data_IF_877394634851
#
_entry.id   IF_877394634851
#
_cell.length_a   1.000
_cell.length_b   1.000
_cell.length_c   1.000
_cell.angle_alpha   90.00
_cell.angle_beta   90.00
_cell.angle_gamma   90.00
#
_symmetry.space_group_name_H-M   'P 1'
#
loop_
_entity.id
_entity.type
_entity.pdbx_description
1 polymer ?
#
# COMPACT_ATOMS: atom_id res chain seq x y z
N UNK A 1 -30.41 3.73 4.53
CA UNK A 1 -29.51 5.05 4.08
C UNK A 1 -28.46 4.86 3.49
N UNK A 2 -28.05 5.22 2.42
CA UNK A 2 -26.83 4.69 1.29
C UNK A 2 -25.62 5.94 1.67
N UNK A 3 -24.43 5.21 2.47
CA UNK A 3 -23.05 6.32 2.50
C UNK A 3 -22.12 5.81 1.45
N UNK A 4 -22.28 5.24 0.04
CA UNK A 4 -21.42 5.13 -0.60
C UNK A 4 -21.89 4.75 -1.93
N UNK A 5 -21.75 4.74 -3.50
CA UNK A 5 -21.67 4.00 -4.64
C UNK A 5 -21.10 4.22 -5.14
N UNK A 6 -20.38 2.87 -5.65
CA UNK A 6 -19.72 2.38 -7.08
C UNK A 6 -19.59 2.02 -7.83
N UNK A 7 -18.93 2.33 -9.47
CA UNK A 7 -19.53 2.36 -10.19
C UNK A 7 -18.67 1.47 -11.00
N UNK A 8 -17.41 0.77 -10.43
CA UNK A 8 -16.33 0.02 -11.43
C UNK A 8 -14.78 0.49 -9.99
N UNK A 9 -14.19 -0.66 -10.57
CA UNK A 9 -12.76 -0.27 -10.45
C UNK A 9 -12.14 -0.39 -11.24
N UNK A 10 -10.69 -0.26 -11.02
CA UNK A 10 -9.06 -0.45 -12.08
C UNK A 10 -7.73 -1.46 -11.22
N UNK A 11 -7.66 -2.05 -12.06
CA UNK A 11 -6.23 -2.96 -12.12
C UNK A 11 -5.36 -1.85 -11.96
N UNK A 12 -4.40 -1.31 -11.24
CA UNK A 12 -3.24 -0.61 -11.41
C UNK A 12 -1.94 -1.79 -12.27
N UNK A 13 -0.94 -1.53 -13.22
CA UNK A 13 0.05 -1.79 -13.40
C UNK A 13 0.90 -2.24 -11.85
N UNK A 14 2.03 -3.61 -12.21
CA UNK A 14 2.75 -3.81 -11.15
C UNK A 14 4.13 -3.58 -11.51
N UNK A 15 3.63 -2.17 -10.69
CA UNK A 15 4.98 -0.67 -11.37
C UNK A 15 4.47 0.19 -10.24
N UNK A 16 5.54 0.51 -9.15
CA UNK A 16 5.59 1.51 -7.41
C UNK A 16 5.80 2.42 -8.30
N UNK A 17 5.69 3.09 -9.10
CA UNK A 17 6.22 4.89 -9.74
C UNK A 17 4.74 5.15 -10.66
N UNK A 18 3.89 4.31 -11.51
CA UNK A 18 3.08 4.16 -11.20
C UNK A 18 1.28 4.18 -10.59
N UNK A 19 1.71 3.31 -9.31
CA UNK A 19 1.11 3.42 -8.22
C UNK A 19 1.30 4.84 -7.40
N UNK A 20 2.44 5.18 -7.23
CA UNK A 20 2.96 6.56 -6.42
C UNK A 20 1.71 7.50 -7.15
N UNK A 21 1.83 7.34 -8.28
CA UNK A 21 1.25 8.96 -9.11
C UNK A 21 -0.30 8.53 -9.13
N UNK A 22 -0.48 7.25 -9.43
CA UNK A 22 -2.31 7.35 -9.34
C UNK A 22 -2.59 7.54 -7.47
N UNK A 23 -2.02 7.17 -6.50
CA UNK A 23 -2.04 7.21 -5.33
C UNK A 23 -2.38 8.85 -4.94
N UNK A 24 -1.12 9.95 -5.49
CA UNK A 24 -1.08 11.12 -5.20
C UNK A 24 -2.16 12.06 -5.88
N UNK A 25 -2.91 10.80 -7.19
CA UNK A 25 -4.04 11.58 -7.56
C UNK A 25 -5.03 11.81 -7.34
N UNK A 26 -5.68 10.25 -7.08
CA UNK A 26 -6.88 9.43 -6.99
C UNK A 26 -7.50 9.22 -5.46
N UNK A 27 -6.61 9.44 -4.71
CA UNK A 27 -5.96 9.01 -3.47
C UNK A 27 -5.50 6.84 -3.02
N UNK A 28 -6.53 6.95 -2.18
CA UNK A 28 -5.98 5.89 -1.25
C UNK A 28 -6.30 3.91 -2.35
N UNK A 29 -4.67 3.43 -2.40
CA UNK A 29 -5.33 2.05 -3.11
C UNK A 29 -4.85 1.03 -2.28
N UNK A 30 -6.26 0.08 -2.64
CA UNK A 30 -6.18 -1.42 -2.24
C UNK A 30 -4.74 -2.60 -2.54
N UNK A 31 -4.50 -2.72 -1.25
CA UNK A 31 -3.01 -3.52 -1.84
C UNK A 31 -3.05 -4.94 -1.70
N UNK A 32 -2.35 -5.61 -1.90
CA UNK A 32 -2.24 -7.30 -1.40
C UNK A 32 -0.12 -7.12 -0.63
N UNK A 33 -0.24 -7.82 0.07
CA UNK A 33 1.03 -7.57 0.40
C UNK A 33 1.17 -9.66 1.27
N UNK A 34 2.08 -9.37 1.45
CA UNK A 34 3.10 -10.71 2.39
C UNK A 34 3.03 -10.18 3.66
N UNK A 35 2.45 -10.43 4.64
CA UNK A 35 2.45 -10.07 6.26
C UNK A 35 2.90 -10.76 7.12
N UNK A 36 4.01 -11.80 6.57
CA UNK A 36 4.03 -12.87 7.85
C UNK A 36 4.98 -11.81 8.91
N UNK A 37 6.18 -11.07 8.20
CA UNK A 37 6.79 -9.72 8.78
C UNK A 37 6.19 -8.74 9.78
N UNK A 38 5.07 -8.63 9.29
CA UNK A 38 4.13 -7.47 10.22
C UNK A 38 3.92 -7.95 11.91
N UNK A 39 3.82 -9.58 12.02
CA UNK A 39 3.39 -9.74 13.20
C UNK A 39 4.67 -9.41 14.00
N UNK A 40 6.10 -9.41 13.56
CA UNK A 40 6.90 -8.67 14.53
C UNK A 40 7.13 -7.12 14.76
N UNK A 41 6.23 -6.26 13.83
CA UNK A 41 6.42 -5.00 13.69
C UNK A 41 5.73 -4.15 14.32
N UNK A 42 7.15 -3.21 14.82
CA UNK A 42 6.57 -2.47 16.02
C UNK A 42 6.63 -0.98 16.17
N UNK A 43 7.24 -0.35 14.90
CA UNK A 43 7.46 1.27 14.32
C UNK A 43 8.78 0.90 13.33
N UNK A 44 9.01 2.67 13.02
CA UNK A 44 9.82 2.88 11.70
C UNK A 44 9.83 2.06 10.63
N UNK A 45 10.73 2.26 9.70
CA UNK A 45 10.49 1.90 8.35
C UNK A 45 10.77 0.30 8.09
N UNK A 46 10.02 -0.89 7.37
CA UNK A 46 10.34 -1.92 7.36
C UNK A 46 11.61 -2.02 6.23
N UNK A 47 12.56 -2.40 6.23
CA UNK A 47 13.40 -2.50 5.02
C UNK A 47 13.56 -4.14 4.72
N UNK A 48 13.27 -4.94 5.48
CA UNK A 48 13.59 -6.87 5.00
C UNK A 48 12.27 -7.30 5.66
N UNK A 49 10.84 -7.10 4.82
CA UNK A 49 10.10 -7.95 4.06
C UNK A 49 10.20 -8.96 3.69
N UNK A 50 9.35 -9.92 4.24
CA UNK A 50 9.19 -11.42 3.38
C UNK A 50 8.36 -11.27 2.50
N UNK A 51 8.68 -11.66 1.34
CA UNK A 51 7.95 -11.18 -0.12
C UNK A 51 7.53 -12.37 -1.10
N UNK A 52 7.33 -13.12 -0.47
CA UNK A 52 7.36 -14.82 -1.37
C UNK A 52 6.32 -15.30 -1.30
N UNK A 53 4.87 -15.01 -0.80
CA UNK A 53 3.23 -15.52 -1.31
C UNK A 53 2.42 -14.01 -0.37
N UNK A 54 1.94 -13.66 -1.13
CA UNK A 54 0.66 -12.29 -0.81
C UNK A 54 -0.25 -13.07 -0.28
N UNK A 55 -0.49 -12.71 0.87
CA UNK A 55 -1.50 -13.83 2.27
C UNK A 55 -2.35 -12.47 2.94
N UNK A 56 -2.19 -11.08 2.49
CA UNK A 56 -3.20 -10.43 3.45
C UNK A 56 -3.07 -8.63 2.47
N UNK A 57 -4.58 -8.43 2.74
CA UNK A 57 -5.38 -6.91 2.32
C UNK A 57 -5.54 -6.00 3.04
N UNK A 58 -4.49 -4.80 2.17
CA UNK A 58 -4.48 -3.72 3.01
C UNK A 58 -4.23 -1.95 2.82
N UNK A 59 -4.67 -1.19 2.94
CA UNK A 59 -4.67 0.05 2.06
C UNK A 59 -3.49 1.25 2.12
N UNK A 60 -2.98 0.87 0.70
CA UNK A 60 -2.15 2.23 0.46
C UNK A 60 -2.78 3.61 0.98
N UNK A 61 -1.99 4.25 1.81
CA UNK A 61 -2.63 5.68 1.82
C UNK A 61 -1.24 7.18 1.57
N UNK A 62 -0.07 7.04 1.22
CA UNK A 62 0.88 8.06 0.99
C UNK A 62 2.04 6.96 0.83
N UNK A 63 3.43 7.95 0.47
CA UNK A 63 4.94 7.42 0.85
C UNK A 63 5.38 9.05 0.85
N UNK A 64 6.44 8.44 1.23
CA UNK A 64 7.82 9.91 0.99
C UNK A 64 8.71 8.97 0.75
N UNK A 65 9.36 9.81 -0.97
CA UNK A 65 10.68 9.55 -1.31
C UNK A 65 11.44 10.33 -1.24
N UNK A 66 11.36 11.28 -0.75
CA UNK A 66 12.18 12.12 0.28
C UNK A 66 13.23 11.72 1.11
N UNK A 67 12.52 10.84 2.32
CA UNK A 67 13.31 10.03 3.12
C UNK A 67 14.66 8.98 3.12
N UNK A 68 15.19 8.52 3.64
CA UNK A 68 16.48 7.43 3.56
C UNK A 68 15.89 6.72 4.42
N UNK A 69 15.65 5.27 3.98
CA UNK A 69 15.33 4.91 3.07
C UNK A 69 13.69 5.67 2.46
N UNK A 70 13.63 5.60 1.23
CA UNK A 70 12.28 6.02 1.13
C UNK A 70 11.07 5.13 1.69
N UNK A 71 9.73 5.37 1.51
CA UNK A 71 8.95 4.17 2.19
C UNK A 71 7.20 4.69 2.27
N UNK A 72 6.51 3.36 2.00
CA UNK A 72 5.09 3.09 1.68
C UNK A 72 4.67 3.65 2.97
N UNK A 73 3.25 4.31 3.02
CA UNK A 73 2.82 4.32 4.35
C UNK A 73 1.37 3.32 4.22
N UNK A 74 1.10 2.60 5.03
CA UNK A 74 -0.14 1.48 4.37
C UNK A 74 -1.24 1.28 6.40
N UNK A 75 -1.81 1.91 5.84
CA UNK A 75 -3.30 1.67 6.91
C UNK A 75 -3.82 0.46 6.78
N UNK A 76 -3.69 -0.52 8.45
CA UNK A 76 -3.92 -1.81 8.45
C UNK A 76 -5.24 -1.48 9.96
#
# INVERSE_FOLDING_TARGET
EVGATVTGFVDLPKDEDKMAAWLATNGPIAIAVDANSFLSYTGGVLTNCESDQLNHGVLLVGYDDSSNPPYWIIKN
#
